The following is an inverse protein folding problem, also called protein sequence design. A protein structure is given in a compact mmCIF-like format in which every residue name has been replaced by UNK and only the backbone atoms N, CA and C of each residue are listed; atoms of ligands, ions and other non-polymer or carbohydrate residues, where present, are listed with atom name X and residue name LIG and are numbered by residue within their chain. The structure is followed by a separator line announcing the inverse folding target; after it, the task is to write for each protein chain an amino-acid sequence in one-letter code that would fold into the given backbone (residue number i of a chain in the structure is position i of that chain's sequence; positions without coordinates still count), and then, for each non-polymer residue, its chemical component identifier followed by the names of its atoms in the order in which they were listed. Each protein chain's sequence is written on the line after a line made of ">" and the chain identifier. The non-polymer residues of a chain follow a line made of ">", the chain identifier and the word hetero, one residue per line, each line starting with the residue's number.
data_IF_233757743231
#
_entry.id   IF_233757743231
#
_cell.length_a   1.000
_cell.length_b   1.000
_cell.length_c   1.000
_cell.angle_alpha   90.00
_cell.angle_beta   90.00
_cell.angle_gamma   90.00
#
_symmetry.space_group_name_H-M   'P 1'
#
loop_
_entity.id
_entity.type
_entity.pdbx_description
1 polymer ?
#
# COMPACT_ATOMS: atom_id res chain seq x y z
N UNK A 1 6.16 14.48 7.42
CA UNK A 1 4.77 14.81 8.40
C UNK A 1 3.97 13.67 8.52
N UNK A 2 3.91 12.03 7.74
CA UNK A 2 3.35 11.33 7.96
C UNK A 2 3.72 10.61 9.11
N UNK A 3 4.82 10.34 9.47
CA UNK A 3 4.57 9.95 10.77
C UNK A 3 4.79 10.65 12.12
N UNK A 4 4.97 12.23 12.04
CA UNK A 4 4.22 13.07 13.22
C UNK A 4 2.80 12.74 13.32
N UNK A 5 1.72 12.91 12.00
CA UNK A 5 0.37 12.49 12.12
C UNK A 5 0.17 11.36 12.52
N UNK A 6 0.88 10.44 12.65
CA UNK A 6 0.40 9.26 13.11
C UNK A 6 0.55 8.90 14.35
N UNK A 7 1.96 9.53 14.67
CA UNK A 7 2.22 9.36 16.04
C UNK A 7 1.08 10.34 17.53
N UNK A 8 0.72 11.32 16.64
CA UNK A 8 -0.13 12.44 17.36
C UNK A 8 -1.90 11.80 17.62
N UNK A 9 -2.01 10.34 16.55
CA UNK A 9 -3.34 10.15 16.03
C UNK A 9 -3.25 8.73 17.49
N UNK A 10 -4.71 9.48 18.16
CA UNK A 10 -4.85 8.26 18.99
C UNK A 10 -5.52 7.10 18.27
N UNK A 11 -5.04 5.48 18.94
CA UNK A 11 -5.48 4.54 18.45
C UNK A 11 -4.63 4.22 17.28
N UNK A 12 -3.75 4.77 16.32
CA UNK A 12 -3.44 4.75 14.84
C UNK A 12 -2.20 4.42 14.83
N UNK A 13 -1.41 3.01 14.95
CA UNK A 13 -0.23 2.63 15.08
C UNK A 13 0.68 2.60 13.69
N UNK A 14 2.02 2.72 12.99
CA UNK A 14 2.19 2.23 11.76
C UNK A 14 3.40 1.17 11.65
N UNK A 15 3.59 0.96 10.38
CA UNK A 15 4.48 0.25 10.10
C UNK A 15 4.87 0.59 8.30
N UNK A 16 6.18 1.07 8.36
CA UNK A 16 6.56 2.18 7.52
C UNK A 16 7.84 1.82 7.05
N UNK A 17 7.83 1.16 5.30
CA UNK A 17 9.26 0.72 5.03
C UNK A 17 10.27 1.99 5.02
N UNK A 18 11.39 1.79 5.41
CA UNK A 18 12.32 2.90 5.03
C UNK A 18 13.35 3.09 4.23
N UNK A 19 14.12 3.58 3.62
CA UNK A 19 15.24 3.83 2.78
C UNK A 19 16.32 3.33 3.89
N UNK A 20 17.55 2.27 2.96
CA UNK A 20 18.77 2.21 3.84
C UNK A 20 19.79 2.60 3.71
N UNK A 21 20.36 3.47 2.42
CA UNK A 21 21.09 3.92 1.65
C UNK A 21 21.36 5.34 1.89
N UNK A 22 22.29 6.09 0.92
CA UNK A 22 22.26 7.29 0.97
C UNK A 22 21.31 8.23 1.18
N UNK A 23 19.79 8.13 1.04
CA UNK A 23 18.32 8.18 0.65
C UNK A 23 17.84 7.83 1.83
N UNK A 24 18.31 7.69 3.08
CA UNK A 24 17.43 6.92 4.51
C UNK A 24 17.71 8.37 5.37
N UNK A 25 16.72 8.39 6.32
CA UNK A 25 16.99 8.91 7.47
C UNK A 25 18.35 9.28 8.16
N UNK A 26 19.17 10.15 8.33
CA UNK A 26 20.29 10.51 8.56
C UNK A 26 20.41 9.53 9.90
N UNK A 27 20.00 9.51 10.42
CA UNK A 27 19.45 8.92 12.07
C UNK A 27 19.72 7.03 11.92
N UNK A 28 19.34 6.84 10.94
CA UNK A 28 18.81 5.87 10.51
C UNK A 28 20.14 5.15 9.53
N UNK A 29 20.61 5.77 8.88
CA UNK A 29 21.63 5.40 7.96
C UNK A 29 23.18 5.62 8.78
N UNK A 30 23.37 5.99 9.87
CA UNK A 30 24.14 5.56 11.05
C UNK A 30 24.37 4.00 11.51
N UNK A 31 22.74 3.41 11.38
CA UNK A 31 22.72 2.03 12.48
C UNK A 31 23.37 0.82 11.43
N UNK A 32 23.91 0.42 12.07
CA UNK A 32 24.96 -1.02 11.21
C UNK A 32 23.69 -1.87 10.81
N UNK A 33 24.66 -2.10 9.31
CA UNK A 33 23.64 -3.39 8.85
C UNK A 33 23.17 -4.62 9.25
N UNK A 34 22.85 -5.08 10.26
CA UNK A 34 22.80 -6.05 10.98
C UNK A 34 21.24 -6.68 11.37
N UNK A 35 20.80 -7.44 11.75
CA UNK A 35 19.03 -7.53 12.16
C UNK A 35 19.26 -6.89 13.72
N UNK A 36 18.34 -5.75 14.06
CA UNK A 36 18.10 -4.76 14.73
C UNK A 36 17.45 -4.21 15.12
N UNK A 37 16.77 -4.42 16.78
CA UNK A 37 15.65 -3.72 17.26
C UNK A 37 16.04 -2.46 17.92
N UNK A 38 15.67 -1.30 17.55
CA UNK A 38 15.98 -0.01 18.45
C UNK A 38 15.09 1.18 18.15
N UNK A 39 14.73 1.83 19.74
CA UNK A 39 14.64 3.12 19.28
C UNK A 39 15.20 4.06 18.42
N UNK A 40 14.97 5.17 18.01
CA UNK A 40 15.33 6.09 17.86
C UNK A 40 14.74 7.49 18.05
N UNK A 41 15.25 8.09 18.24
CA UNK A 41 14.58 10.40 18.95
C UNK A 41 15.53 10.88 17.74
N UNK A 42 15.05 11.88 17.73
CA UNK A 42 15.61 13.51 17.12
C UNK A 42 14.18 14.32 16.79
N UNK A 43 14.69 15.82 17.55
CA UNK A 43 13.87 16.62 17.12
C UNK A 43 13.75 17.31 15.10
N UNK A 44 12.74 17.71 15.22
CA UNK A 44 12.65 18.25 13.85
C UNK A 44 12.45 19.99 14.32
N UNK A 45 12.76 20.61 13.27
CA UNK A 45 12.71 22.44 13.98
C UNK A 45 12.40 22.67 12.46
N UNK A 46 11.72 23.68 12.32
CA UNK A 46 11.10 24.48 10.95
C UNK A 46 12.24 25.98 10.42
N UNK A 47 13.19 26.13 12.19
CA UNK A 47 13.97 27.46 11.87
C UNK A 47 15.40 27.11 11.61
N UNK A 48 16.26 27.40 11.39
CA UNK A 48 17.90 27.68 11.02
C UNK A 48 18.59 28.46 12.60
N UNK A 49 17.76 28.55 14.40
CA UNK A 49 19.08 29.43 14.76
C UNK A 49 20.03 28.99 15.36
N UNK A 50 21.05 29.62 15.73
CA UNK A 50 22.12 29.24 16.40
C UNK A 50 21.75 28.24 17.28
N UNK A 51 20.86 28.02 18.29
CA UNK A 51 20.49 27.32 19.15
C UNK A 51 20.31 26.01 18.37
N UNK A 52 19.10 25.92 17.83
CA UNK A 52 18.99 24.62 17.05
C UNK A 52 20.08 23.97 16.59
N UNK A 53 21.31 24.65 15.74
CA UNK A 53 21.99 24.04 15.24
C UNK A 53 22.90 23.50 16.50
N UNK A 54 23.22 24.13 17.47
CA UNK A 54 24.06 24.22 18.25
C UNK A 54 23.74 22.37 19.52
N UNK A 55 22.29 22.81 19.26
CA UNK A 55 21.73 21.14 19.55
C UNK A 55 21.38 20.20 18.88
N UNK A 56 21.94 20.26 17.05
CA UNK A 56 21.94 18.96 16.83
C UNK A 56 20.69 19.14 15.78
N UNK A 57 19.60 19.84 15.60
CA UNK A 57 18.37 19.92 15.22
C UNK A 57 18.05 19.49 13.83
N UNK A 58 17.29 18.69 13.37
CA UNK A 58 17.25 18.42 12.39
C UNK A 58 16.14 19.24 11.11
N UNK A 59 17.06 20.27 10.74
CA UNK A 59 15.88 21.30 9.63
C UNK A 59 15.20 20.84 8.96
N UNK A 60 13.49 20.69 8.54
CA UNK A 60 13.07 21.09 7.70
C UNK A 60 12.90 21.66 6.88
N UNK A 61 12.99 21.99 5.53
CA UNK A 61 12.71 23.04 4.77
C UNK A 61 11.09 22.89 4.86
N UNK A 62 10.35 23.57 5.05
CA UNK A 62 8.85 24.20 4.52
C UNK A 62 8.96 25.66 3.60
N UNK A 63 7.67 25.44 2.75
CA UNK A 63 7.87 25.99 1.47
C UNK A 63 6.78 27.31 2.38
N UNK A 64 7.51 28.52 1.78
CA UNK A 64 6.71 29.42 2.54
C UNK A 64 5.38 29.54 1.42
N UNK A 65 4.24 30.91 2.77
CA UNK A 65 2.83 30.74 1.99
C UNK A 65 2.57 31.17 0.58
N UNK A 66 1.88 29.89 0.35
CA UNK A 66 1.15 30.27 -1.01
C UNK A 66 0.42 31.90 -1.23
N UNK A 67 0.81 32.24 -2.46
CA UNK A 67 0.15 33.71 -2.64
C UNK A 67 -1.42 33.69 -2.82
N UNK A 68 -1.96 34.64 -1.92
CA UNK A 68 -3.62 35.13 -1.77
C UNK A 68 -4.14 33.97 -3.44
N UNK A 69 -5.15 33.31 -3.59
CA UNK A 69 -5.67 32.71 -4.92
C UNK A 69 -4.77 31.86 -5.16
N UNK A 70 -4.03 31.01 -4.90
CA UNK A 70 -3.44 29.95 -5.36
C UNK A 70 -4.40 28.27 -4.62
N UNK A 71 -4.57 27.84 -5.74
CA UNK A 71 -5.25 26.87 -5.46
C UNK A 71 -4.64 25.59 -5.31
N UNK A 72 -3.35 25.59 -5.42
CA UNK A 72 -2.58 24.49 -5.24
C UNK A 72 -2.23 24.56 -3.37
N UNK A 73 -2.16 23.73 -2.87
CA UNK A 73 -2.05 23.63 -1.01
C UNK A 73 -0.69 22.75 -1.24
N UNK A 74 0.74 23.35 -0.58
CA UNK A 74 1.87 22.68 -0.38
C UNK A 74 1.59 22.20 1.15
N UNK A 75 2.08 21.36 1.15
CA UNK A 75 1.79 20.14 2.47
C UNK A 75 2.98 20.96 3.48
N UNK A 76 2.67 21.74 4.46
CA UNK A 76 3.35 22.79 4.89
C UNK A 76 3.59 21.45 6.76
N UNK A 77 4.48 21.79 7.33
CA UNK A 77 4.70 21.38 8.41
C UNK A 77 3.61 21.56 9.50
N UNK A 78 2.45 20.68 10.06
CA UNK A 78 1.35 20.66 10.96
C UNK A 78 1.68 21.15 12.58
N UNK A 79 3.27 21.01 13.13
CA UNK A 79 3.35 20.84 14.69
C UNK A 79 4.13 21.52 14.73
N UNK A 80 4.10 21.93 16.45
CA UNK A 80 4.92 22.81 16.75
C UNK A 80 6.66 22.79 15.96
N UNK A 81 7.54 23.59 16.67
CA UNK A 81 9.09 23.71 16.34
C UNK A 81 9.44 24.41 17.31
N UNK A 82 10.40 23.76 17.96
CA UNK A 82 11.09 22.30 17.51
C UNK A 82 10.01 21.04 17.75
N UNK A 83 10.13 20.13 17.34
CA UNK A 83 9.30 18.84 17.48
C UNK A 83 10.42 17.51 18.28
N UNK A 84 9.93 16.96 18.71
CA UNK A 84 10.45 15.56 19.26
C UNK A 84 9.68 14.70 18.35
N UNK A 85 10.50 13.94 17.68
CA UNK A 85 10.20 12.69 16.95
C UNK A 85 10.87 11.30 17.67
N UNK A 86 10.03 10.64 17.45
CA UNK A 86 10.29 9.18 18.32
C UNK A 86 9.36 7.58 18.07
N UNK A 87 10.60 6.68 17.49
CA UNK A 87 9.79 5.59 16.88
C UNK A 87 11.19 4.47 17.06
N UNK A 88 10.36 3.59 16.51
CA UNK A 88 11.06 2.15 16.79
C UNK A 88 11.78 1.87 15.54
N UNK A 89 13.16 1.45 15.16
CA UNK A 89 13.68 0.88 13.72
C UNK A 89 14.07 -0.57 14.02
N UNK A 90 13.29 -1.88 13.14
CA UNK A 90 13.94 -2.94 13.14
C UNK A 90 14.00 -3.52 11.69
N UNK A 91 15.11 -4.11 11.67
CA UNK A 91 16.14 -4.19 10.27
C UNK A 91 15.57 -5.79 10.37
N UNK A 92 15.61 -6.73 9.80
CA UNK A 92 15.42 -8.24 10.05
C UNK A 92 15.83 -8.64 8.28
N UNK A 93 16.66 -9.94 8.57
CA UNK A 93 17.02 -10.33 6.72
C UNK A 93 15.42 -11.37 6.50
N UNK A 94 15.41 -11.05 4.90
CA UNK A 94 14.36 -11.45 4.13
C UNK A 94 15.14 -12.83 3.52
N UNK A 95 14.18 -13.50 2.64
CA UNK A 95 14.68 -15.01 2.43
C UNK A 95 15.62 -14.52 1.30
N UNK A 96 15.60 -13.94 0.44
CA UNK A 96 16.44 -13.56 -0.68
C UNK A 96 18.09 -13.43 -0.03
N UNK A 97 18.02 -13.25 1.49
CA UNK A 97 19.15 -12.55 2.06
C UNK A 97 19.42 -11.27 2.16
N UNK A 98 18.54 -10.09 1.69
CA UNK A 98 18.59 -8.89 1.82
C UNK A 98 17.94 -8.49 3.08
N UNK A 99 18.74 -7.36 3.43
CA UNK A 99 18.02 -6.70 5.25
C UNK A 99 16.80 -5.83 4.46
N UNK A 100 15.74 -5.88 5.38
CA UNK A 100 14.81 -5.00 4.92
C UNK A 100 14.63 -4.10 6.22
N UNK A 101 14.63 -2.78 6.00
CA UNK A 101 14.32 -1.84 7.60
C UNK A 101 13.07 -1.01 7.73
N UNK A 102 12.08 -1.16 8.53
CA UNK A 102 11.01 -0.78 8.91
C UNK A 102 11.44 0.59 9.88
N UNK A 103 10.12 1.63 9.81
CA UNK A 103 9.95 2.51 11.15
C UNK A 103 8.61 2.05 11.51
N UNK A 104 8.78 1.96 13.07
CA UNK A 104 7.14 1.35 13.42
C UNK A 104 7.14 1.94 14.87
N UNK A 105 5.91 2.42 15.32
CA UNK A 105 5.36 3.20 16.82
C UNK A 105 5.14 1.90 17.61
N UNK A 106 4.61 0.75 17.28
CA UNK A 106 4.25 -0.22 17.86
C UNK A 106 5.33 -0.53 19.15
N UNK A 107 4.86 -0.83 19.98
CA UNK A 107 5.64 -1.22 21.36
C UNK A 107 6.31 -2.47 21.49
N UNK A 108 7.60 -2.00 22.25
CA UNK A 108 8.42 -4.05 22.13
C UNK A 108 7.55 -5.23 22.44
N UNK A 109 6.05 -4.93 22.88
CA UNK A 109 5.53 -6.35 22.72
C UNK A 109 5.62 -7.08 21.78
N UNK A 110 5.61 -6.49 20.36
CA UNK A 110 6.01 -6.62 19.18
C UNK A 110 7.26 -6.95 19.00
N UNK A 111 7.88 -8.51 19.00
CA UNK A 111 9.20 -9.07 18.15
C UNK A 111 8.94 -8.81 17.14
N UNK A 112 10.79 -8.49 16.89
CA UNK A 112 10.95 -8.64 15.60
C UNK A 112 10.12 -9.64 14.68
N UNK A 113 9.89 -10.36 15.11
CA UNK A 113 9.16 -11.69 14.46
C UNK A 113 8.17 -11.05 14.08
N UNK A 114 7.08 -10.73 15.01
CA UNK A 114 6.03 -9.99 14.61
C UNK A 114 6.06 -8.94 13.87
N UNK A 115 6.95 -8.47 13.74
CA UNK A 115 7.08 -6.86 12.52
C UNK A 115 7.36 -7.53 11.11
N UNK A 116 8.05 -8.63 11.27
CA UNK A 116 8.56 -9.72 9.90
C UNK A 116 7.05 -10.08 9.66
N UNK A 117 6.50 -10.28 10.50
CA UNK A 117 4.86 -11.11 9.95
C UNK A 117 4.17 -10.01 9.14
N UNK A 118 4.16 -8.95 10.06
CA UNK A 118 2.68 -7.84 9.61
C UNK A 118 3.54 -7.00 8.34
N UNK A 119 5.19 -7.37 8.29
CA UNK A 119 5.29 -6.92 7.11
C UNK A 119 5.25 -8.18 5.63
N UNK A 120 5.17 -9.25 5.99
CA UNK A 120 4.93 -9.89 5.00
C UNK A 120 3.28 -10.04 4.55
N UNK A 121 2.62 -9.17 5.57
CA UNK A 121 0.77 -9.01 5.61
C UNK A 121 0.86 -7.89 4.15
N UNK A 122 1.61 -7.18 4.70
CA UNK A 122 1.54 -6.32 3.46
C UNK A 122 1.31 -6.44 1.96
N UNK A 123 2.36 -7.43 1.64
CA UNK A 123 1.75 -8.27 0.12
C UNK A 123 0.77 -8.05 -0.28
N UNK A 124 -0.30 -8.86 0.58
CA UNK A 124 -1.89 -8.75 0.10
C UNK A 124 -2.21 -7.78 -0.28
N UNK A 125 -1.91 -6.49 0.17
CA UNK A 125 -2.77 -5.16 0.11
C UNK A 125 -2.59 -4.83 -0.91
N UNK A 126 -0.68 -4.90 -1.64
CA UNK A 126 -0.26 -4.69 -2.73
C UNK A 126 -0.94 -5.71 -3.91
N UNK A 127 -1.25 -7.00 -3.77
CA UNK A 127 -2.40 -7.71 -4.72
C UNK A 127 -3.71 -7.11 -4.99
N UNK A 128 -3.97 -6.58 -3.63
CA UNK A 128 -5.50 -6.45 -3.78
C UNK A 128 -5.41 -4.79 -4.97
N UNK A 129 -4.68 -4.12 -4.60
CA UNK A 129 -4.20 -2.93 -5.37
C UNK A 129 -3.56 -3.40 -7.04
N UNK A 130 -3.08 -4.42 -6.65
CA UNK A 130 -2.98 -4.71 -8.42
C UNK A 130 -3.98 -5.25 -9.22
N UNK A 131 -5.03 -5.62 -8.60
CA UNK A 131 -6.07 -6.36 -8.46
C UNK A 131 -7.50 -4.93 -9.34
N UNK A 132 -6.97 -4.22 -8.79
CA UNK A 132 -8.18 -2.45 -8.35
C UNK A 132 -7.78 -2.41 -9.78
N UNK A 133 -6.12 -2.26 -10.14
CA UNK A 133 -5.33 -1.40 -11.50
C UNK A 133 -5.97 -2.21 -12.33
N UNK A 134 -5.36 -3.27 -12.40
CA UNK A 134 -5.49 -4.22 -13.62
C UNK A 134 -6.69 -5.27 -13.85
N UNK A 135 -7.44 -5.67 -12.88
CA UNK A 135 -8.60 -6.35 -12.95
C UNK A 135 -10.04 -5.77 -13.12
N UNK A 136 -9.79 -4.70 -12.34
CA UNK A 136 -10.78 -3.63 -12.39
C UNK A 136 -10.83 -3.07 -13.99
N UNK A 137 -9.47 -2.68 -13.52
CA UNK A 137 -9.39 -1.22 -15.10
C UNK A 137 -9.02 0.20 -14.51
N UNK A 138 -8.92 0.33 -13.24
CA UNK A 138 -9.05 1.22 -12.69
C UNK A 138 -7.26 2.18 -13.16
N UNK A 139 -6.20 1.51 -14.25
CA UNK A 139 -5.26 2.36 -14.90
C UNK A 139 -6.13 3.30 -16.33
N UNK A 140 -7.13 2.94 -16.62
CA UNK A 140 -7.70 3.66 -17.45
C UNK A 140 -8.73 4.23 -17.10
N UNK A 141 -9.02 5.29 -16.85
CA UNK A 141 -10.27 6.48 -16.37
C UNK A 141 -10.58 6.88 -17.36
N UNK A 142 -12.00 7.15 -17.48
CA UNK A 142 -12.93 7.29 -19.12
C UNK A 142 -13.56 8.69 -18.40
N UNK A 143 -13.40 9.05 -17.83
CA UNK A 143 -14.17 10.46 -17.03
C UNK A 143 -13.45 11.72 -17.43
N UNK A 144 -13.86 12.83 -17.87
CA UNK A 144 -12.98 14.04 -18.19
C UNK A 144 -13.34 15.49 -16.95
N UNK A 145 -13.65 14.93 -16.45
CA UNK A 145 -13.78 15.75 -15.07
C UNK A 145 -13.61 14.75 -13.74
N UNK A 146 -13.01 15.89 -12.52
CA UNK A 146 -12.52 14.87 -11.70
C UNK A 146 -13.84 14.56 -10.58
N UNK A 147 -15.12 14.85 -10.96
CA UNK A 147 -16.04 14.14 -10.17
C UNK A 147 -16.64 13.20 -11.13
N UNK A 148 -16.22 12.64 -12.58
CA UNK A 148 -16.19 11.76 -13.16
C UNK A 148 -15.24 10.72 -12.85
N UNK A 149 -14.18 10.94 -13.02
CA UNK A 149 -13.28 9.62 -12.19
C UNK A 149 -13.49 9.62 -10.89
N UNK A 150 -13.47 10.67 -10.28
CA UNK A 150 -14.12 9.55 -8.23
C UNK A 150 -15.61 8.82 -8.53
N UNK A 151 -16.30 9.10 -9.58
CA UNK A 151 -17.21 8.12 -9.43
C UNK A 151 -16.73 7.05 -10.37
N UNK A 152 -16.15 7.21 -11.18
CA UNK A 152 -15.51 5.46 -12.04
C UNK A 152 -14.86 4.79 -10.66
N UNK A 153 -14.21 5.74 -9.97
CA UNK A 153 -12.87 4.85 -8.68
C UNK A 153 -14.14 4.13 -7.65
N UNK A 154 -15.36 5.14 -7.19
CA UNK A 154 -15.92 4.52 -6.27
C UNK A 154 -16.76 3.40 -7.00
N UNK A 155 -17.23 3.38 -7.98
CA UNK A 155 -17.79 2.37 -8.91
C UNK A 155 -17.27 1.17 -8.81
N UNK A 156 -15.71 1.04 -9.10
CA UNK A 156 -14.83 0.08 -9.18
C UNK A 156 -14.26 -0.54 -8.31
N UNK A 157 -14.29 0.51 -6.86
CA UNK A 157 -14.05 -0.21 -5.30
C UNK A 157 -15.60 -1.19 -4.68
N UNK A 158 -16.55 -0.50 -5.04
CA UNK A 158 -17.70 -1.52 -5.17
C UNK A 158 -18.05 -2.45 -5.95
N UNK A 159 -17.14 -2.56 -6.75
CA UNK A 159 -17.38 -3.88 -8.28
C UNK A 159 -16.59 -5.32 -7.17
N UNK A 160 -15.17 -4.13 -6.94
CA UNK A 160 -14.32 -4.89 -5.92
C UNK A 160 -14.92 -5.44 -4.73
N UNK A 161 -15.35 -5.21 -3.70
CA UNK A 161 -16.31 -5.20 -2.99
C UNK A 161 -17.10 -6.14 -2.94
N UNK A 162 -18.51 -6.18 -3.95
CA UNK A 162 -19.16 -7.17 -4.43
C UNK A 162 -18.11 -8.01 -4.47
N UNK A 163 -17.91 -8.53 -5.69
CA UNK A 163 -16.75 -9.65 -6.27
C UNK A 163 -16.02 -9.98 -5.16
N UNK A 164 -15.44 -9.60 -3.99
CA UNK A 164 -14.85 -10.18 -3.25
C UNK A 164 -15.44 -10.97 -2.13
N UNK A 165 -16.71 -10.44 -1.97
CA UNK A 165 -17.82 -11.18 -1.13
C UNK A 165 -18.34 -12.52 -1.75
N UNK A 166 -18.55 -12.37 -2.83
CA UNK A 166 -19.05 -13.42 -3.72
C UNK A 166 -18.00 -14.38 -3.93
N UNK A 167 -16.85 -14.13 -3.98
CA UNK A 167 -15.74 -15.38 -4.07
C UNK A 167 -15.23 -15.57 -2.72
N UNK A 168 -15.36 -15.65 -1.54
CA UNK A 168 -15.17 -15.87 -0.47
C UNK A 168 -17.00 -16.82 0.39
N UNK A 169 -17.82 -16.21 -0.52
CA UNK A 169 -18.92 -17.46 -0.36
C UNK A 169 -19.04 -19.09 -1.42
N UNK A 170 -17.95 -18.37 -2.19
CA UNK A 170 -18.21 -19.74 -3.30
C UNK A 170 -16.83 -21.02 -2.55
N UNK A 171 -17.80 -21.93 -2.77
CA UNK A 171 -17.35 -23.31 -2.76
C UNK A 171 -16.97 -23.95 -3.61
N UNK A 172 -15.55 -24.06 -3.55
CA UNK A 172 -14.78 -24.99 -4.31
C UNK A 172 -14.50 -26.41 -4.22
N UNK A 173 -14.20 -27.19 -5.24
CA UNK A 173 -14.03 -28.84 -4.63
C UNK A 173 -12.75 -28.61 -5.04
N UNK A 174 -11.60 -29.19 -4.28
CA UNK A 174 -10.55 -29.32 -4.05
C UNK A 174 -9.87 -31.00 -5.15
N UNK A 175 -9.08 -30.78 -6.33
CA UNK A 175 -8.76 -31.80 -6.89
C UNK A 175 -8.21 -33.09 -5.69
N UNK A 176 -8.86 -34.54 -6.08
CA UNK A 176 -8.38 -35.41 -4.98
C UNK A 176 -6.68 -35.72 -5.45
N UNK A 177 -6.21 -35.53 -6.60
CA UNK A 177 -5.07 -36.05 -7.54
C UNK A 177 -4.26 -34.31 -6.99
N UNK A 178 -4.51 -33.27 -6.68
CA UNK A 178 -4.14 -32.09 -6.69
C UNK A 178 -2.86 -31.87 -6.08
N UNK A 179 -2.10 -31.52 -6.33
CA UNK A 179 -0.36 -31.21 -5.63
C UNK A 179 -0.93 -30.25 -4.67
N UNK A 180 -1.44 -29.12 -5.18
CA UNK A 180 -1.63 -27.77 -4.43
C UNK A 180 -3.44 -27.95 -3.82
N UNK A 181 -3.61 -27.03 -3.06
CA UNK A 181 -4.52 -26.52 -2.60
C UNK A 181 -5.29 -25.15 -3.40
N UNK A 182 -6.39 -25.11 -4.04
CA UNK A 182 -7.09 -24.22 -4.99
C UNK A 182 -7.72 -23.24 -4.20
N UNK A 183 -7.78 -22.13 -4.85
CA UNK A 183 -8.32 -20.81 -5.00
C UNK A 183 -9.14 -20.32 -6.04
N UNK A 184 -10.60 -19.86 -6.27
CA UNK A 184 -11.01 -18.95 -6.70
C UNK A 184 -10.05 -18.32 -7.76
N UNK A 185 -9.93 -17.76 -9.19
CA UNK A 185 -9.73 -17.22 -9.66
C UNK A 185 -10.57 -15.50 -9.92
N UNK A 186 -9.93 -14.48 -8.81
CA UNK A 186 -10.52 -13.66 -8.94
C UNK A 186 -10.49 -12.80 -10.04
N UNK A 187 -10.01 -12.80 -11.18
CA UNK A 187 -9.92 -12.24 -12.54
C UNK A 187 -11.19 -12.63 -13.06
N UNK A 188 -11.46 -14.09 -13.24
CA UNK A 188 -12.54 -14.64 -13.70
C UNK A 188 -13.48 -14.05 -12.90
N UNK A 189 -13.42 -14.28 -11.51
CA UNK A 189 -14.85 -13.42 -10.65
C UNK A 189 -15.50 -12.36 -11.19
N UNK A 190 -14.19 -11.10 -11.15
CA UNK A 190 -14.61 -10.05 -11.26
C UNK A 190 -15.16 -9.91 -12.33
N UNK A 191 -14.84 -10.44 -13.88
CA UNK A 191 -15.37 -10.08 -15.21
C UNK A 191 -17.30 -10.82 -14.68
N UNK A 192 -17.59 -12.61 -14.26
CA UNK A 192 -18.37 -12.73 -13.84
C UNK A 192 -19.37 -12.19 -13.19
N UNK A 193 -18.93 -11.10 -11.85
CA UNK A 193 -19.59 -9.98 -11.15
C UNK A 193 -19.96 -9.11 -12.20
N UNK A 194 -19.29 -8.77 -12.96
CA UNK A 194 -19.46 -7.46 -13.63
C UNK A 194 -20.91 -7.61 -14.86
N UNK A 195 -20.64 -8.80 -15.09
CA UNK A 195 -21.51 -9.53 -16.27
C UNK A 195 -23.11 -9.62 -15.25
N UNK A 196 -22.97 -10.24 -14.25
CA UNK A 196 -23.83 -10.44 -13.37
C UNK A 196 -24.92 -8.99 -12.89
N UNK A 197 -24.22 -7.75 -12.35
CA UNK A 197 -24.71 -6.75 -12.33
C UNK A 197 -24.77 -5.68 -13.29
N UNK A 198 -24.84 -6.15 -15.20
CA UNK A 198 -25.27 -5.60 -16.05
C UNK A 198 -26.44 -6.55 -16.60
N UNK A 199 -26.98 -7.63 -15.90
CA UNK A 199 -28.13 -8.62 -16.56
C UNK A 199 -29.25 -8.45 -15.51
N UNK A 200 -30.16 -7.69 -15.93
CA UNK A 200 -31.21 -7.76 -14.98
C UNK A 200 -31.98 -8.91 -14.61
N UNK A 201 -31.75 -10.01 -15.23
CA UNK A 201 -32.97 -11.48 -15.00
C UNK A 201 -31.16 -12.52 -14.69
N UNK A 202 -30.17 -12.07 -14.19
CA UNK A 202 -29.39 -12.97 -14.03
C UNK A 202 -29.62 -13.82 -12.67
N UNK A 203 -29.10 -15.25 -12.32
CA UNK A 203 -29.60 -15.89 -11.52
C UNK A 203 -27.49 -15.90 -10.62
N UNK A 204 -28.24 -15.61 -9.00
CA UNK A 204 -26.90 -15.75 -8.56
C UNK A 204 -26.71 -16.86 -7.97
N UNK A 205 -27.53 -18.30 -8.01
CA UNK A 205 -26.79 -19.25 -8.32
C UNK A 205 -25.71 -19.62 -9.14
N UNK A 206 -26.48 -19.37 -10.54
CA UNK A 206 -25.57 -19.79 -11.66
C UNK A 206 -23.84 -19.26 -11.64
N UNK A 207 -24.20 -17.75 -10.94
CA UNK A 207 -23.19 -16.80 -10.53
C UNK A 207 -21.74 -17.69 -10.12
N UNK A 208 -22.85 -18.03 -8.87
CA UNK A 208 -21.79 -18.96 -7.71
C UNK A 208 -21.29 -20.08 -8.61
N UNK A 209 -22.17 -20.91 -8.91
CA UNK A 209 -21.50 -22.28 -10.09
C UNK A 209 -20.60 -21.54 -11.06
N UNK A 210 -20.72 -20.99 -12.05
CA UNK A 210 -19.53 -20.48 -13.00
C UNK A 210 -18.37 -19.83 -12.40
N UNK A 211 -18.54 -19.48 -11.25
CA UNK A 211 -16.82 -19.05 -10.85
C UNK A 211 -16.32 -20.35 -10.19
N UNK A 212 -17.27 -21.25 -9.40
CA UNK A 212 -16.65 -22.02 -9.06
C UNK A 212 -15.80 -23.02 -9.88
N UNK A 213 -16.02 -22.90 -11.54
CA UNK A 213 -15.59 -23.75 -12.43
C UNK A 213 -13.96 -23.23 -12.48
N UNK A 214 -13.68 -21.58 -12.03
CA UNK A 214 -12.64 -21.19 -12.39
C UNK A 214 -11.73 -20.70 -11.11
N UNK A 215 -10.54 -22.16 -10.67
CA UNK A 215 -9.65 -21.61 -9.92
C UNK A 215 -8.73 -22.02 -10.38
N UNK A 216 -7.53 -21.33 -9.53
CA UNK A 216 -5.95 -21.41 -9.26
C UNK A 216 -5.34 -22.07 -8.75
N UNK A 217 -4.10 -22.57 -8.77
CA UNK A 217 -3.16 -23.49 -7.55
C UNK A 217 -2.75 -22.12 -6.34
N UNK A 218 -2.65 -22.76 -5.36
CA UNK A 218 -2.11 -21.69 -4.44
C UNK A 218 -0.69 -22.29 -4.16
N UNK A 219 0.35 -21.63 -4.92
CA UNK A 219 1.71 -22.06 -4.92
C UNK A 219 2.23 -21.65 -3.01
N UNK A 220 2.81 -22.37 -2.56
CA UNK A 220 3.57 -21.44 -1.23
C UNK A 220 4.88 -21.16 -1.55
N UNK A 221 5.09 -20.02 -1.03
CA UNK A 221 6.67 -19.60 -1.35
C UNK A 221 6.59 -19.17 -2.74
N UNK A 222 5.45 -18.97 -3.49
CA UNK A 222 5.80 -18.03 -4.80
C UNK A 222 6.65 -16.89 -4.65
N UNK A 223 7.86 -16.57 -4.64
CA UNK A 223 7.86 -15.27 -5.67
C UNK A 223 8.01 -14.83 -6.85
N UNK A 224 7.39 -13.56 -7.08
CA UNK A 224 7.67 -12.64 -8.44
C UNK A 224 9.03 -11.80 -8.79
N UNK A 225 9.78 -12.10 -9.41
CA UNK A 225 11.03 -11.01 -9.42
C UNK A 225 9.62 -9.64 -10.12
N UNK A 226 10.28 -8.89 -9.54
CA UNK A 226 9.84 -7.05 -9.59
C UNK A 226 10.50 -6.51 -10.78
N UNK A 227 9.62 -6.85 -12.21
CA UNK A 227 10.22 -6.12 -13.57
C UNK A 227 10.08 -4.82 -13.70
N UNK A 228 11.27 -3.77 -12.66
CA UNK A 228 11.35 -2.58 -13.02
C UNK A 228 11.58 -2.13 -13.89
N UNK A 229 10.43 -2.37 -14.99
CA UNK A 229 10.28 -1.27 -16.18
C UNK A 229 9.71 -0.11 -15.85
N UNK A 230 10.46 1.55 -16.10
CA UNK A 230 9.84 2.28 -16.46
C UNK A 230 8.51 2.31 -17.48
N UNK A 231 7.52 2.24 -17.39
CA UNK A 231 6.53 2.48 -18.34
C UNK A 231 6.52 3.97 -18.83
N UNK A 232 6.79 4.15 -20.15
CA UNK A 232 6.37 4.37 -20.65
C UNK A 232 4.91 5.29 -20.74
N UNK A 233 4.99 7.17 -21.41
CA UNK A 233 3.71 7.56 -20.79
C UNK A 233 2.57 6.92 -22.54
N UNK A 234 1.76 6.16 -22.28
CA UNK A 234 0.78 5.62 -22.74
C UNK A 234 -0.11 6.86 -23.31
N UNK A 235 -0.06 7.29 -24.79
CA UNK A 235 -0.75 8.58 -25.25
C UNK A 235 -2.07 7.80 -24.75
N UNK A 236 -2.87 9.23 -24.86
CA UNK A 236 -4.02 9.23 -25.38
C UNK A 236 -5.37 9.03 -26.23
N UNK A 237 -5.11 7.04 -26.27
CA UNK A 237 -5.53 6.71 -27.57
C UNK A 237 -7.04 7.06 -27.72
N UNK A 238 -7.14 8.26 -28.52
CA UNK A 238 -8.64 8.78 -28.73
C UNK A 238 -9.63 7.54 -29.03
N UNK A 239 -9.34 6.04 -29.75
CA UNK A 239 -10.63 5.38 -30.42
C UNK A 239 -10.12 3.91 -29.71
N UNK A 240 -10.68 3.58 -28.81
CA UNK A 240 -10.96 2.15 -28.51
C UNK A 240 -12.44 1.89 -28.79
N UNK A 241 -12.71 1.26 -30.48
CA UNK A 241 -13.70 1.40 -31.16
C UNK A 241 -15.07 0.37 -30.23
N UNK A 242 -16.45 0.53 -29.20
CA UNK A 242 -16.92 0.09 -28.31
C UNK A 242 -16.88 -1.41 -29.47
#
# INVERSE_FOLDING_TARGET
>A
NLIAHILEKPNADFLIRIKQNRSAMREVAKLPMCELDCNIGFTITTTQTNADKANHYIHLQVPKKSKSGSKTRRGRWDFPSPYPMRFRICRFPLDNGEFETVATSLPPSFTLEDIKNLYHLRWGIETSFRDLKYTLGLVNLHGKSDAFAEQEIYASLTAFNFASRVCRDVVIHQPTDGVYAYKVNFKMAVTLCKEFIRTPTADGKKLMEDIARYTVPIRPGRQDQRDLRVKGFPGFVYRVAA
#
